data_IF_493156561858
#
_entry.id   IF_493156561858
#
_cell.length_a   1.000
_cell.length_b   1.000
_cell.length_c   1.000
_cell.angle_alpha   90.00
_cell.angle_beta   90.00
_cell.angle_gamma   90.00
#
_symmetry.space_group_name_H-M   'P 1'
#
loop_
_entity.id
_entity.type
_entity.pdbx_description
1 polymer ?
#
# COMPACT_ATOMS: atom_id res chain seq x y z
N UNK A 1 -14.32 23.66 -18.21
CA UNK A 1 -13.25 23.35 -18.54
C UNK A 1 -11.69 23.72 -18.05
N UNK A 2 -10.76 22.61 -17.71
CA UNK A 2 -9.68 23.00 -17.22
C UNK A 2 -8.85 23.53 -18.33
N UNK A 3 -7.90 24.33 -17.55
CA UNK A 3 -6.57 24.65 -18.69
C UNK A 3 -5.71 23.24 -19.19
N UNK A 4 -5.06 23.33 -19.87
CA UNK A 4 -3.88 22.47 -20.41
C UNK A 4 -3.35 21.92 -19.64
N UNK A 5 -2.76 22.85 -18.88
CA UNK A 5 -1.71 22.21 -18.06
C UNK A 5 -1.97 22.12 -16.67
N UNK A 6 -3.45 22.45 -16.57
CA UNK A 6 -4.32 21.22 -15.14
C UNK A 6 -4.82 20.25 -15.64
N UNK A 7 -5.58 20.43 -16.93
CA UNK A 7 -6.39 18.67 -17.60
C UNK A 7 -4.28 18.20 -17.34
N UNK A 8 -3.26 18.03 -18.12
CA UNK A 8 -1.79 17.54 -18.05
C UNK A 8 -1.70 17.13 -16.70
N UNK A 9 -1.64 18.05 -15.33
CA UNK A 9 -1.66 17.16 -14.10
C UNK A 9 -2.14 16.69 -14.15
N UNK A 10 -3.77 16.66 -14.09
CA UNK A 10 -4.66 15.69 -13.85
C UNK A 10 -4.32 14.72 -14.03
N UNK A 11 -4.46 14.40 -16.00
CA UNK A 11 -4.47 12.85 -15.89
C UNK A 11 -3.03 12.42 -16.02
N UNK A 12 -1.88 12.79 -14.98
CA UNK A 12 -0.86 12.47 -14.64
C UNK A 12 -0.79 11.61 -13.34
N UNK A 13 -1.74 12.51 -12.37
CA UNK A 13 -1.58 12.19 -10.88
C UNK A 13 -2.87 12.02 -11.06
N UNK A 14 -4.20 11.22 -11.62
CA UNK A 14 -5.45 10.71 -11.43
C UNK A 14 -5.07 9.09 -10.87
N UNK A 15 -5.91 9.00 -10.07
CA UNK A 15 -6.12 7.47 -9.25
C UNK A 15 -5.88 6.49 -10.21
N UNK A 16 -5.06 5.70 -10.44
CA UNK A 16 -5.13 4.08 -10.90
C UNK A 16 -6.33 3.32 -10.67
N UNK A 17 -7.22 2.48 -11.22
CA UNK A 17 -7.88 1.24 -10.67
C UNK A 17 -7.39 0.01 -10.81
N UNK A 18 -6.70 -0.57 -10.28
CA UNK A 18 -6.54 -2.10 -10.60
C UNK A 18 -6.98 -2.89 -9.36
N UNK A 19 -6.95 -4.35 -10.06
CA UNK A 19 -7.37 -5.29 -9.04
C UNK A 19 -6.30 -5.20 -8.34
N UNK A 20 -6.48 -6.46 -7.22
CA UNK A 20 -5.04 -6.96 -6.21
C UNK A 20 -4.54 -7.58 -6.75
N UNK A 21 -4.61 -8.10 -7.97
CA UNK A 21 -3.79 -9.16 -8.57
C UNK A 21 -2.85 -7.67 -9.73
N UNK A 22 -3.33 -6.99 -10.40
CA UNK A 22 -2.53 -6.28 -11.12
C UNK A 22 -1.42 -5.44 -10.48
N UNK A 23 -1.81 -4.55 -9.10
CA UNK A 23 -1.14 -3.76 -8.13
C UNK A 23 0.15 -4.02 -8.48
N UNK A 24 0.16 -5.20 -8.03
CA UNK A 24 2.47 -5.91 -8.26
C UNK A 24 2.72 -5.22 -9.62
N UNK A 25 2.39 -6.14 -10.84
CA UNK A 25 2.58 -5.98 -12.31
C UNK A 25 2.92 -4.14 -12.78
N UNK A 26 1.48 -4.24 -12.41
CA UNK A 26 1.12 -2.40 -12.98
C UNK A 26 0.69 -1.09 -12.10
N UNK A 27 1.36 -1.42 -10.95
CA UNK A 27 1.19 -0.34 -9.69
C UNK A 27 2.14 0.22 -9.99
N UNK A 28 2.22 1.46 -10.49
CA UNK A 28 3.09 2.86 -10.20
C UNK A 28 3.76 3.03 -8.78
N UNK A 29 4.85 3.13 -8.19
CA UNK A 29 5.28 3.42 -6.91
C UNK A 29 4.88 4.75 -6.69
N UNK A 30 4.55 4.96 -5.72
CA UNK A 30 4.07 6.48 -4.55
C UNK A 30 2.87 6.94 -6.12
N UNK A 31 1.78 6.11 -6.66
CA UNK A 31 0.77 6.92 -7.50
C UNK A 31 -0.28 6.33 -6.14
N UNK A 32 -1.55 6.68 -6.84
CA UNK A 32 -2.91 6.68 -6.34
C UNK A 32 -3.30 5.55 -6.39
N UNK A 33 -3.61 4.50 -6.13
CA UNK A 33 -4.28 3.29 -6.76
C UNK A 33 -5.57 3.30 -5.66
N UNK A 34 -6.93 3.17 -6.25
CA UNK A 34 -8.03 2.86 -5.84
C UNK A 34 -8.43 1.14 -6.33
N UNK A 35 -8.50 0.29 -4.90
CA UNK A 35 -9.12 -1.11 -5.31
C UNK A 35 -10.48 -1.22 -4.76
N UNK A 36 -10.99 -2.77 -4.65
CA UNK A 36 -12.50 -3.13 -4.19
C UNK A 36 -11.73 -4.54 -3.79
N UNK A 37 -12.64 -4.45 -2.10
CA UNK A 37 -12.76 -6.02 -2.05
C UNK A 37 -12.77 -6.40 -0.68
N UNK A 38 -12.81 -7.52 0.34
CA UNK A 38 -12.50 -7.54 1.44
C UNK A 38 -11.71 -7.56 2.32
N UNK A 39 -11.47 -6.83 3.25
CA UNK A 39 -10.43 -6.64 3.92
C UNK A 39 -9.67 -7.65 5.11
N UNK A 40 -9.29 -8.64 5.08
CA UNK A 40 -8.84 -9.62 6.31
C UNK A 40 -7.67 -9.28 6.93
N UNK A 41 -8.04 -9.05 8.11
CA UNK A 41 -6.54 -8.74 8.46
C UNK A 41 -5.94 -9.68 9.00
N UNK A 42 -4.39 -9.34 9.07
CA UNK A 42 -3.24 -10.53 9.60
C UNK A 42 -2.58 -10.18 10.65
N UNK A 43 -2.74 -11.56 11.67
CA UNK A 43 -1.96 -11.10 12.83
C UNK A 43 -0.82 -10.58 12.51
N UNK A 44 -0.30 -9.83 13.07
CA UNK A 44 1.28 -8.62 12.75
C UNK A 44 2.30 -9.05 14.02
N UNK A 45 2.08 -10.17 14.92
CA UNK A 45 3.26 -10.14 15.55
C UNK A 45 3.83 -11.69 15.11
N UNK A 46 3.01 -12.35 13.98
CA UNK A 46 3.88 -13.64 13.64
C UNK A 46 3.85 -14.31 12.25
N UNK A 47 3.28 -13.47 11.18
CA UNK A 47 3.16 -14.51 10.37
C UNK A 47 3.37 -13.54 9.10
N UNK A 48 3.79 -12.20 9.24
CA UNK A 48 4.34 -10.78 8.78
C UNK A 48 5.01 -10.03 8.43
N UNK A 49 6.72 -10.48 8.21
CA UNK A 49 7.87 -10.21 7.98
C UNK A 49 7.93 -8.81 7.24
N UNK A 50 7.21 -7.70 7.12
CA UNK A 50 7.62 -6.78 5.76
C UNK A 50 8.12 -5.40 7.33
N UNK A 51 8.98 -4.69 5.73
CA UNK A 51 9.28 -3.68 6.75
C UNK A 51 9.45 -2.39 5.78
N UNK A 52 9.02 -1.22 6.03
CA UNK A 52 9.76 0.41 5.70
C UNK A 52 10.87 1.10 5.81
N UNK A 53 11.65 1.36 4.67
CA UNK A 53 12.80 1.76 4.68
C UNK A 53 12.83 3.37 4.89
N UNK A 54 12.77 3.94 6.38
CA UNK A 54 12.92 5.56 6.37
C UNK A 54 14.62 5.99 6.51
N UNK A 55 14.53 6.95 5.92
CA UNK A 55 15.63 8.10 6.12
C UNK A 55 15.72 9.06 7.45
N UNK A 56 16.57 9.04 8.34
CA UNK A 56 16.95 9.38 9.05
C UNK A 56 18.13 10.74 9.17
N UNK A 57 17.60 11.86 8.47
CA UNK A 57 19.07 12.53 8.71
C UNK A 57 19.49 13.49 10.11
N UNK A 58 20.48 13.62 10.57
CA UNK A 58 21.50 14.07 11.56
C UNK A 58 22.58 14.63 10.67
N UNK A 59 22.43 16.25 10.90
CA UNK A 59 23.65 17.24 10.22
C UNK A 59 23.58 16.77 8.73
N UNK A 60 24.58 16.07 8.17
CA UNK A 60 25.05 15.99 6.67
C UNK A 60 24.96 14.47 6.35
N UNK A 61 24.80 13.84 7.54
CA UNK A 61 24.62 12.22 7.39
C UNK A 61 23.02 11.84 7.26
N UNK A 62 22.74 11.07 6.57
CA UNK A 62 21.86 10.23 6.12
C UNK A 62 21.86 8.97 6.38
N UNK A 63 21.31 8.26 7.22
CA UNK A 63 21.03 7.03 7.54
C UNK A 63 19.64 6.55 7.35
N UNK A 64 19.33 4.86 7.11
CA UNK A 64 18.23 4.07 6.89
C UNK A 64 18.19 3.50 7.47
N UNK A 65 16.80 3.46 8.17
CA UNK A 65 16.39 2.51 9.52
C UNK A 65 15.51 1.56 9.00
N UNK A 66 15.14 0.34 8.77
CA UNK A 66 14.08 -0.39 9.07
C UNK A 66 13.21 -0.80 10.13
N UNK A 67 11.91 -0.26 9.48
CA UNK A 67 10.49 -0.17 11.06
C UNK A 67 9.58 -1.65 10.05
N UNK A 68 9.47 -2.20 11.07
CA UNK A 68 8.42 -3.08 10.98
C UNK A 68 6.72 -2.26 10.58
N UNK A 69 5.86 -3.18 9.58
CA UNK A 69 4.84 -2.27 8.98
C UNK A 69 3.80 -2.60 10.12
N UNK A 70 4.23 -3.41 10.99
CA UNK A 70 2.77 -3.60 12.11
C UNK A 70 3.22 -2.95 12.96
N UNK A 71 4.20 -2.14 13.21
CA UNK A 71 4.05 -1.07 14.70
C UNK A 71 3.54 -0.13 14.24
N UNK A 72 3.09 0.89 13.22
CA UNK A 72 2.49 1.71 13.05
C UNK A 72 1.18 1.61 11.89
N UNK A 73 0.84 0.19 11.74
CA UNK A 73 -0.31 0.35 10.76
C UNK A 73 -1.00 -1.40 11.30
N UNK A 74 -1.94 -1.46 10.94
CA UNK A 74 -3.18 -2.89 11.04
C UNK A 74 -2.80 -3.08 9.55
N UNK A 75 -2.20 -4.53 9.11
CA UNK A 75 -1.81 -4.88 8.32
C UNK A 75 -3.10 -5.43 7.80
N UNK A 76 -3.96 -5.58 6.37
CA UNK A 76 -5.09 -6.75 6.08
C UNK A 76 -4.39 -7.04 4.71
N UNK A 77 -4.67 -8.24 4.68
CA UNK A 77 -5.07 -8.61 2.57
C UNK A 77 -6.03 -8.65 2.10
N UNK A 78 -6.26 -8.11 0.90
CA UNK A 78 -7.01 -8.09 0.01
C UNK A 78 -6.91 -8.95 -0.87
N UNK A 79 -7.93 -9.69 -1.17
CA UNK A 79 -7.60 -10.52 -2.55
C UNK A 79 -8.61 -10.42 -3.55
N UNK A 80 -8.17 -10.80 -4.53
CA UNK A 80 -8.69 -11.01 -6.20
C UNK A 80 -10.15 -11.74 -6.45
N UNK A 81 -11.10 -11.27 -6.81
CA UNK A 81 -11.91 -12.00 -7.12
C UNK A 81 -11.87 -12.92 -8.01
N UNK A 82 -11.21 -12.56 -8.66
CA UNK A 82 -10.92 -13.90 -9.90
C UNK A 82 -9.34 -14.96 -9.82
N UNK A 83 -8.76 -14.69 -8.84
CA UNK A 83 -7.40 -15.04 -8.51
C UNK A 83 -7.45 -15.33 -7.29
N UNK A 84 -5.93 -15.72 -7.04
CA UNK A 84 -5.54 -16.36 -5.65
C UNK A 84 -4.68 -15.22 -5.20
N UNK A 85 -4.09 -14.52 -5.88
CA UNK A 85 -3.51 -12.93 -5.89
C UNK A 85 -3.97 -12.44 -4.47
N UNK A 86 -2.84 -11.31 -4.00
CA UNK A 86 -3.72 -10.60 -2.92
C UNK A 86 -2.57 -9.80 -2.92
N UNK A 87 -3.11 -8.75 -2.71
CA UNK A 87 -2.79 -7.40 -1.84
C UNK A 87 -2.26 -6.71 -0.51
N UNK A 88 -0.97 -6.51 -0.17
CA UNK A 88 -1.03 -5.87 1.00
C UNK A 88 -1.98 -4.75 1.57
N UNK A 89 -2.74 -4.17 2.68
CA UNK A 89 -3.03 -3.05 2.75
C UNK A 89 -2.59 -2.88 4.26
N UNK A 90 -1.96 -1.26 4.41
CA UNK A 90 -1.42 -0.85 5.79
C UNK A 90 -2.70 0.23 6.02
N UNK A 91 -3.38 0.58 7.18
CA UNK A 91 -4.00 1.31 7.71
C UNK A 91 -3.91 1.44 8.98
N UNK A 92 -3.82 2.82 9.01
CA UNK A 92 -3.42 3.14 10.72
C UNK A 92 -4.21 3.07 11.45
N UNK A 93 -3.27 2.55 12.63
CA UNK A 93 -3.76 1.92 13.66
C UNK A 93 -4.68 3.07 14.84
N UNK A 94 -3.88 4.23 14.84
CA UNK A 94 -4.81 5.27 15.47
C UNK A 94 -6.22 5.64 14.80
N UNK A 95 -6.94 5.05 13.29
CA UNK A 95 -8.27 5.26 12.93
C UNK A 95 -8.82 4.25 13.12
N UNK A 96 -10.55 4.19 12.99
CA UNK A 96 -11.03 2.77 12.91
C UNK A 96 -10.59 1.97 12.10
N UNK A 97 -10.86 0.76 12.13
CA UNK A 97 -10.06 -0.74 11.92
C UNK A 97 -11.45 -0.63 10.56
N UNK A 98 -10.67 -1.18 9.43
CA UNK A 98 -11.22 -1.66 8.30
C UNK A 98 -12.48 -2.54 8.62
N UNK A 99 -13.42 -2.64 7.94
CA UNK A 99 -14.48 -3.38 7.85
C UNK A 99 -14.16 -4.82 7.46
N UNK A 100 -14.95 -6.03 7.55
CA UNK A 100 -14.53 -7.21 7.22
C UNK A 100 -15.89 -7.14 6.05
N UNK A 101 -16.28 -6.20 5.36
CA UNK A 101 -16.93 -6.42 4.57
C UNK A 101 -16.53 -5.89 3.01
N UNK A 102 -17.55 -5.64 1.66
CA UNK A 102 -16.92 -5.47 0.99
C UNK A 102 -16.87 -3.71 0.64
N UNK A 103 -15.62 -3.01 0.43
CA UNK A 103 -15.13 -1.90 0.78
C UNK A 103 -14.29 -1.50 -0.61
N UNK A 104 -14.34 -0.03 -0.89
CA UNK A 104 -13.61 0.48 -1.99
C UNK A 104 -12.59 1.73 -1.11
N UNK A 105 -11.04 0.85 -1.21
CA UNK A 105 -10.08 1.58 -0.52
C UNK A 105 -9.17 2.58 -1.84
N UNK A 106 -8.80 4.02 -1.28
CA UNK A 106 -7.97 4.24 -1.91
C UNK A 106 -6.90 5.14 -0.81
N UNK A 107 -5.53 4.82 -1.56
CA UNK A 107 -4.38 4.99 -1.26
C UNK A 107 -3.26 5.31 -2.28
N UNK A 108 -1.76 5.40 -1.56
CA UNK A 108 -0.73 5.41 -2.24
C UNK A 108 0.21 4.05 -2.04
N UNK A 109 0.32 3.28 -3.17
CA UNK A 109 1.19 2.28 -3.47
C UNK A 109 2.50 2.51 -2.65
N UNK A 110 2.98 1.57 -2.03
CA UNK A 110 4.54 1.77 -1.66
C UNK A 110 5.38 0.57 -1.71
N UNK A 111 6.87 0.43 -1.32
CA UNK A 111 7.33 -0.68 -1.46
C UNK A 111 7.81 -1.09 -0.36
N UNK A 112 7.94 -2.34 0.29
CA UNK A 112 8.53 -2.37 1.57
C UNK A 112 9.37 -3.99 1.00
N UNK A 113 10.40 -4.23 2.26
CA UNK A 113 11.20 -4.88 1.69
C UNK A 113 10.75 -6.22 2.74
N UNK A 114 11.30 -7.71 2.52
CA UNK A 114 10.47 -9.01 3.33
C UNK A 114 11.90 -9.34 4.00
N UNK A 115 11.80 -9.95 5.26
CA UNK A 115 13.10 -10.50 5.56
C UNK A 115 13.75 -11.69 5.32
N UNK A 116 13.12 -12.15 4.50
CA UNK A 116 13.97 -13.68 3.22
C UNK A 116 14.82 -13.45 2.82
N UNK A 117 16.02 -13.18 2.20
CA UNK A 117 17.09 -12.85 1.52
C UNK A 117 17.22 -13.85 0.99
N UNK A 118 16.52 -13.25 -0.66
CA UNK A 118 17.19 -13.77 -1.97
C UNK A 118 16.25 -13.17 -3.52
N UNK A 119 15.30 -12.72 -3.01
CA UNK A 119 14.54 -12.50 -4.13
C UNK A 119 14.76 -10.24 -4.46
N UNK A 120 14.79 -10.45 -5.54
CA UNK A 120 14.90 -8.73 -5.89
C UNK A 120 13.74 -8.32 -6.26
N UNK A 121 12.50 -9.01 -5.53
CA UNK A 121 11.10 -9.01 -5.64
C UNK A 121 10.80 -7.76 -4.99
N UNK A 122 10.76 -6.33 -6.10
CA UNK A 122 10.30 -5.15 -4.81
C UNK A 122 8.77 -5.69 -4.99
N UNK A 123 8.13 -6.00 -3.63
CA UNK A 123 6.86 -6.17 -3.04
C UNK A 123 5.91 -5.03 -2.83
N UNK A 124 5.09 -4.74 -2.97
CA UNK A 124 4.47 -3.60 -2.90
C UNK A 124 3.28 -3.64 -2.01
N UNK A 125 2.75 -2.53 -1.05
CA UNK A 125 2.03 -2.35 -0.21
C UNK A 125 0.87 -1.27 -0.71
N UNK A 126 -0.63 -1.40 -0.08
CA UNK A 126 -1.58 0.00 -0.54
C UNK A 126 -1.78 0.45 1.01
N UNK A 127 -0.82 1.42 1.37
CA UNK A 127 -0.86 2.87 2.34
C UNK A 127 -2.50 3.13 2.05
N UNK A 128 -3.15 3.27 3.00
CA UNK A 128 -4.65 3.50 3.20
C UNK A 128 -4.81 4.58 3.37
N UNK A 129 -5.37 5.62 2.45
CA UNK A 129 -5.63 7.11 3.11
C UNK A 129 -7.37 7.18 2.89
N UNK A 130 -8.04 6.74 2.58
CA UNK A 130 -9.54 6.41 2.64
C UNK A 130 -10.19 5.96 2.17
N UNK A 131 -11.27 5.08 3.07
CA UNK A 131 -12.06 3.99 2.53
C UNK A 131 -13.58 4.19 2.38
N UNK A 132 -14.35 3.98 1.42
CA UNK A 132 -15.97 3.99 0.88
C UNK A 132 -16.63 2.42 0.97
N UNK A 133 -17.49 2.26 1.65
CA UNK A 133 -18.81 1.31 2.21
C UNK A 133 -20.17 1.67 1.05
#
# INVERSE_FOLDING_TARGET
MLDEELNQSYSKHKPAYLKPSEAEENGKLGSNLIIKGIPKKIDSGSQFSAFIMVPIATGNVTTFTMIPIFENYDVYEIKDDNTSEKLIIAHDKRTHRLPEEEVTIGGVLKEFAKENKNSKDKSVFLEVLYHLN
#
